data_IF_884806114828
#
_entry.id   IF_884806114828
#
_cell.length_a   1.000
_cell.length_b   1.000
_cell.length_c   1.000
_cell.angle_alpha   90.00
_cell.angle_beta   90.00
_cell.angle_gamma   90.00
#
_symmetry.space_group_name_H-M   'P 1'
#
loop_
_entity.id
_entity.type
_entity.pdbx_description
1 polymer ?
#
# COMPACT_ATOMS: atom_id res chain seq x y z
N UNK A 1 -12.51 18.63 57.35
CA UNK A 1 -13.06 19.39 55.53
C UNK A 1 -11.82 18.76 54.95
N UNK A 2 -12.95 17.78 53.95
CA UNK A 2 -12.17 17.13 52.90
C UNK A 2 -12.33 17.68 51.58
N UNK A 3 -10.93 17.34 51.12
CA UNK A 3 -11.05 18.37 50.02
C UNK A 3 -10.71 16.77 48.97
N UNK A 4 -11.35 16.71 48.31
CA UNK A 4 -12.17 15.57 47.25
C UNK A 4 -10.48 15.77 45.75
N UNK A 5 -9.57 15.30 45.66
CA UNK A 5 -9.07 15.14 44.76
C UNK A 5 -9.49 14.65 42.97
N UNK A 6 -9.94 15.54 42.89
CA UNK A 6 -10.75 15.61 41.11
C UNK A 6 -9.63 14.64 40.03
N UNK A 7 -9.32 13.73 39.85
CA UNK A 7 -8.70 13.56 39.24
C UNK A 7 -9.88 13.64 37.52
N UNK A 8 -8.94 14.41 36.87
CA UNK A 8 -9.53 14.93 35.54
C UNK A 8 -8.33 14.00 34.66
N UNK A 9 -9.20 13.10 33.88
CA UNK A 9 -9.28 12.57 32.03
C UNK A 9 -7.77 12.37 32.16
N UNK A 10 -7.46 10.99 31.73
CA UNK A 10 -6.62 10.86 30.82
C UNK A 10 -7.06 11.10 29.13
N UNK A 11 -5.41 11.88 29.02
CA UNK A 11 -5.32 12.43 27.52
C UNK A 11 -5.61 10.83 26.12
N UNK A 12 -6.49 10.76 25.93
CA UNK A 12 -6.27 9.54 24.48
C UNK A 12 -5.49 9.68 23.52
N UNK A 13 -3.88 8.59 24.05
CA UNK A 13 -2.87 8.68 23.58
C UNK A 13 -3.43 8.51 21.89
N UNK A 14 -2.92 9.67 21.45
CA UNK A 14 -2.78 10.24 19.70
C UNK A 14 -2.70 8.27 18.95
N UNK A 15 -3.35 7.84 18.47
CA UNK A 15 -3.12 6.97 17.63
C UNK A 15 -1.95 7.11 16.41
N UNK A 16 -1.23 6.55 16.39
CA UNK A 16 0.46 7.03 15.61
C UNK A 16 0.52 5.33 14.57
N UNK A 17 0.41 6.04 13.53
CA UNK A 17 0.72 5.26 11.97
C UNK A 17 1.80 5.46 11.86
N UNK A 18 2.54 3.87 11.81
CA UNK A 18 4.44 4.44 11.64
C UNK A 18 4.24 3.39 9.88
N UNK A 19 4.63 4.14 8.88
CA UNK A 19 4.33 3.46 7.32
C UNK A 19 5.71 2.82 7.52
N UNK A 20 5.26 1.24 6.67
CA UNK A 20 6.66 0.60 6.30
C UNK A 20 6.48 0.57 4.60
N UNK A 21 5.09 0.86 3.98
CA UNK A 21 5.17 1.13 2.85
C UNK A 21 4.37 1.45 2.18
N UNK A 22 4.60 2.52 1.48
CA UNK A 22 3.21 2.59 0.34
C UNK A 22 3.53 2.76 -1.16
N UNK A 23 3.03 1.78 -1.58
CA UNK A 23 3.27 1.44 -3.44
C UNK A 23 2.27 1.65 -4.36
N UNK A 24 2.02 2.23 -5.36
CA UNK A 24 1.52 3.02 -6.06
C UNK A 24 1.45 2.11 -7.27
N UNK A 25 0.84 1.14 -7.97
CA UNK A 25 1.51 0.13 -9.56
C UNK A 25 0.48 0.88 -10.60
N UNK A 26 0.81 0.70 -11.92
CA UNK A 26 -0.03 1.04 -12.71
C UNK A 26 0.57 0.19 -13.77
N UNK A 27 -0.41 -0.83 -13.81
CA UNK A 27 -0.50 -2.65 -14.57
C UNK A 27 -0.76 -2.14 -15.92
N UNK A 28 0.09 -2.77 -16.97
CA UNK A 28 -0.32 -2.42 -18.35
C UNK A 28 -1.22 -3.61 -18.91
N UNK A 29 -2.31 -3.74 -19.72
CA UNK A 29 -3.01 -4.36 -20.37
C UNK A 29 -2.46 -4.75 -21.65
N UNK A 30 -0.73 -4.43 -22.41
CA UNK A 30 -0.27 -4.18 -23.65
C UNK A 30 0.45 -5.50 -23.82
N UNK A 31 0.59 -5.38 -25.36
CA UNK A 31 1.48 -6.75 -25.67
C UNK A 31 2.87 -6.60 -25.37
N UNK A 32 3.26 -5.53 -25.57
CA UNK A 32 4.85 -4.80 -24.96
C UNK A 32 4.39 -3.71 -24.02
N UNK A 33 5.92 -3.93 -23.27
CA UNK A 33 5.91 -2.79 -22.31
C UNK A 33 6.49 -1.36 -22.82
N UNK A 34 5.46 -0.42 -22.60
CA UNK A 34 5.58 0.54 -23.37
C UNK A 34 6.93 1.59 -22.97
N UNK A 35 7.23 1.46 -21.53
CA UNK A 35 8.57 2.11 -21.42
C UNK A 35 9.97 1.58 -21.96
N UNK A 36 10.61 2.08 -22.68
CA UNK A 36 11.55 1.85 -23.33
C UNK A 36 13.07 2.30 -22.82
N UNK A 37 14.41 1.72 -22.67
CA UNK A 37 15.58 2.25 -22.73
C UNK A 37 15.73 2.82 -23.65
N UNK A 38 16.43 3.69 -23.61
CA UNK A 38 16.93 4.77 -23.02
C UNK A 38 15.75 5.66 -22.47
N UNK A 39 15.10 5.85 -23.24
CA UNK A 39 13.93 6.90 -23.41
C UNK A 39 13.59 7.19 -21.77
N UNK A 40 12.76 5.92 -20.90
CA UNK A 40 12.24 6.39 -19.59
C UNK A 40 13.20 7.21 -18.92
N UNK A 41 14.72 6.81 -18.65
CA UNK A 41 15.54 6.96 -17.76
C UNK A 41 15.68 8.75 -17.94
N UNK A 42 15.69 8.88 -19.84
CA UNK A 42 15.86 10.17 -19.86
C UNK A 42 14.93 11.12 -19.47
N UNK A 43 13.49 10.39 -19.54
CA UNK A 43 12.44 11.25 -19.16
C UNK A 43 12.28 11.50 -17.77
N UNK A 44 12.88 10.63 -16.78
CA UNK A 44 12.88 10.61 -15.75
C UNK A 44 13.96 11.52 -14.82
N UNK A 45 14.84 11.71 -15.32
CA UNK A 45 16.31 12.73 -14.94
C UNK A 45 15.42 13.99 -15.68
N UNK A 46 15.16 14.29 -16.49
CA UNK A 46 14.16 15.61 -16.74
C UNK A 46 13.39 15.78 -15.94
N UNK A 47 12.38 14.98 -14.78
CA UNK A 47 11.85 15.46 -13.74
C UNK A 47 12.83 15.34 -12.43
N UNK A 48 13.65 15.43 -13.17
CA UNK A 48 14.84 15.46 -11.74
C UNK A 48 14.57 13.79 -10.69
N UNK A 49 14.63 13.40 -11.02
CA UNK A 49 14.31 12.01 -10.57
C UNK A 49 16.60 11.77 -10.76
N UNK A 50 16.87 10.69 -9.65
CA UNK A 50 18.19 10.36 -9.75
C UNK A 50 18.20 8.79 -10.10
N UNK A 51 19.04 8.42 -11.06
CA UNK A 51 19.16 7.31 -12.25
C UNK A 51 19.75 6.21 -10.92
N UNK A 52 19.29 5.07 -10.54
CA UNK A 52 19.85 4.06 -9.34
C UNK A 52 20.46 2.90 -10.72
N UNK A 53 19.72 2.94 -11.35
CA UNK A 53 19.88 1.76 -12.79
C UNK A 53 21.60 2.04 -13.62
N UNK A 54 22.23 0.75 -13.43
CA UNK A 54 23.34 0.90 -14.48
C UNK A 54 23.10 0.47 -15.74
N UNK A 55 23.20 1.15 -16.77
CA UNK A 55 22.73 1.19 -18.49
C UNK A 55 23.23 -0.71 -18.37
N UNK A 56 22.16 -0.80 -19.35
CA UNK A 56 22.22 -2.43 -19.76
C UNK A 56 23.34 -2.70 -20.42
N UNK A 57 24.35 -3.61 -20.49
CA UNK A 57 25.96 -4.35 -20.91
C UNK A 57 25.42 -4.43 -22.63
N UNK A 58 26.89 -4.03 -23.45
CA UNK A 58 26.43 -3.53 -24.74
C UNK A 58 27.39 -4.95 -25.50
N UNK A 59 26.95 -4.99 -26.93
CA UNK A 59 26.05 -4.17 -27.69
C UNK A 59 24.68 -4.46 -28.12
N UNK A 60 24.33 -3.24 -27.95
CA UNK A 60 22.66 -3.51 -28.34
C UNK A 60 22.68 -3.33 -29.88
N UNK A 61 21.63 -4.28 -30.40
CA UNK A 61 21.48 -4.52 -31.77
C UNK A 61 20.61 -3.27 -32.16
N UNK A 62 20.97 -2.52 -33.22
CA UNK A 62 20.16 -1.52 -33.39
C UNK A 62 18.84 -1.97 -33.61
N UNK A 63 17.85 -1.07 -33.11
CA UNK A 63 15.99 -1.77 -33.46
C UNK A 63 15.59 -2.54 -31.91
N UNK A 64 16.40 -2.95 -31.52
CA UNK A 64 16.23 -3.60 -30.53
C UNK A 64 15.39 -2.94 -29.39
N UNK A 65 13.83 -2.92 -28.52
CA UNK A 65 13.34 -2.73 -27.25
C UNK A 65 14.31 -3.60 -26.55
N UNK A 66 14.96 -2.86 -25.75
CA UNK A 66 15.53 -2.61 -24.33
C UNK A 66 14.49 -2.17 -23.06
N UNK A 67 14.26 -3.16 -22.16
CA UNK A 67 13.43 -2.98 -20.97
C UNK A 67 14.75 -3.07 -19.74
N UNK A 68 14.10 -2.02 -18.99
CA UNK A 68 15.23 -2.08 -17.71
C UNK A 68 14.01 -2.74 -16.39
N UNK A 69 14.33 -3.33 -15.31
CA UNK A 69 13.57 -4.07 -14.62
C UNK A 69 14.62 -3.58 -13.19
N UNK A 70 13.24 -3.77 -12.07
CA UNK A 70 13.67 -2.85 -10.42
C UNK A 70 13.49 -1.55 -10.14
N UNK A 71 14.03 -1.30 -8.93
CA UNK A 71 14.51 0.22 -8.65
C UNK A 71 15.36 0.86 -9.57
N UNK A 72 14.93 1.62 -10.48
CA UNK A 72 15.58 2.24 -11.72
C UNK A 72 15.75 3.96 -11.11
N UNK A 73 14.96 4.80 -10.50
CA UNK A 73 15.49 5.65 -10.18
C UNK A 73 14.71 6.25 -8.55
N UNK A 74 14.78 7.50 -8.05
CA UNK A 74 14.33 8.10 -7.09
C UNK A 74 14.50 9.24 -6.93
N UNK A 75 13.39 9.97 -5.86
CA UNK A 75 13.72 11.11 -5.24
C UNK A 75 13.26 11.07 -3.90
N UNK A 76 13.58 11.88 -3.28
CA UNK A 76 13.42 12.12 -1.76
C UNK A 76 12.14 11.60 -1.46
N UNK A 77 12.01 10.50 -0.95
CA UNK A 77 10.78 9.70 0.09
C UNK A 77 10.22 9.06 -1.09
N UNK A 78 11.09 8.48 -2.50
CA UNK A 78 10.38 7.70 -3.30
C UNK A 78 11.02 7.24 -4.59
N UNK A 79 10.72 6.42 -4.72
CA UNK A 79 11.68 4.98 -5.85
C UNK A 79 10.51 4.87 -6.72
N UNK A 80 11.15 4.99 -8.16
CA UNK A 80 10.07 4.13 -9.32
C UNK A 80 11.21 3.04 -9.93
N UNK A 81 9.90 2.43 -10.02
CA UNK A 81 10.07 0.55 -10.31
C UNK A 81 10.01 0.04 -11.29
N UNK A 82 10.47 -0.52 -12.64
CA UNK A 82 9.80 -1.05 -13.21
C UNK A 82 10.03 -2.57 -13.22
N UNK A 83 9.38 -3.16 -14.35
CA UNK A 83 8.80 -4.36 -14.31
C UNK A 83 8.57 -4.81 -15.47
N UNK A 84 9.13 -5.18 -16.34
CA UNK A 84 8.51 -5.80 -17.91
C UNK A 84 7.98 -6.95 -18.17
N UNK A 85 8.16 -7.61 -17.43
CA UNK A 85 7.45 -9.00 -16.94
C UNK A 85 6.10 -9.14 -16.52
N UNK A 86 5.99 -8.11 -15.47
CA UNK A 86 4.84 -7.83 -14.78
C UNK A 86 4.31 -6.32 -15.52
N UNK A 87 4.94 -6.19 -16.41
CA UNK A 87 4.13 -5.04 -16.99
C UNK A 87 3.76 -4.05 -16.27
N UNK A 88 4.58 -3.50 -15.31
CA UNK A 88 4.41 -2.73 -14.35
C UNK A 88 5.16 -1.31 -14.05
N UNK A 89 4.98 -0.11 -14.07
CA UNK A 89 5.29 1.16 -13.24
C UNK A 89 4.93 1.21 -11.83
N UNK A 90 6.06 1.50 -10.83
CA UNK A 90 5.15 1.71 -9.65
C UNK A 90 5.98 2.72 -9.38
N UNK A 91 5.57 3.35 -8.24
CA UNK A 91 5.96 4.11 -7.16
C UNK A 91 6.00 3.64 -5.88
N UNK A 92 7.03 3.87 -4.84
CA UNK A 92 7.21 3.38 -3.77
C UNK A 92 8.14 3.60 -2.67
N UNK A 93 7.26 3.83 -1.48
CA UNK A 93 8.05 5.27 -0.49
C UNK A 93 7.36 4.77 0.69
N UNK A 94 7.79 5.52 1.95
CA UNK A 94 7.34 5.78 2.78
C UNK A 94 6.37 7.01 3.20
N UNK A 95 5.78 7.92 3.06
CA UNK A 95 5.31 8.94 2.48
C UNK A 95 4.19 8.73 1.75
N UNK A 96 2.95 9.21 1.92
CA UNK A 96 1.96 9.39 1.10
C UNK A 96 2.18 10.22 0.14
N UNK A 97 2.56 11.55 0.11
CA UNK A 97 2.88 12.96 -0.20
C UNK A 97 3.85 12.40 -1.26
N UNK A 98 5.04 11.77 -0.96
CA UNK A 98 6.17 11.82 -2.23
C UNK A 98 5.78 10.90 -2.94
N UNK A 99 4.89 9.57 -2.34
CA UNK A 99 4.22 8.50 -3.50
C UNK A 99 3.54 8.94 -4.49
N UNK A 100 2.83 9.94 -3.60
CA UNK A 100 1.59 10.40 -5.05
C UNK A 100 1.85 11.62 -5.92
N UNK A 101 3.06 12.45 -5.60
CA UNK A 101 3.51 13.35 -6.15
C UNK A 101 4.41 12.59 -7.44
N UNK A 102 5.30 11.59 -6.70
CA UNK A 102 5.58 10.25 -8.13
C UNK A 102 4.59 10.26 -9.18
N UNK A 103 3.94 9.47 -8.44
CA UNK A 103 2.83 8.58 -9.67
C UNK A 103 1.79 9.63 -10.37
N UNK A 104 1.92 10.77 -10.42
CA UNK A 104 1.84 12.22 -11.11
C UNK A 104 2.52 12.48 -12.08
N UNK A 105 4.36 12.58 -11.52
CA UNK A 105 4.79 12.38 -12.37
C UNK A 105 5.04 10.97 -13.62
N UNK A 106 4.85 9.81 -12.91
CA UNK A 106 4.55 8.84 -14.23
C UNK A 106 3.19 9.27 -14.71
N UNK A 107 2.00 9.44 -14.54
CA UNK A 107 1.08 9.93 -15.38
C UNK A 107 1.57 11.01 -16.53
N UNK A 108 2.64 11.79 -16.09
CA UNK A 108 2.48 12.91 -17.00
C UNK A 108 3.61 12.47 -18.05
N UNK A 109 4.65 11.57 -17.25
CA UNK A 109 5.89 11.07 -18.41
C UNK A 109 5.08 10.42 -19.86
N UNK A 110 4.01 9.73 -18.91
CA UNK A 110 3.60 8.71 -19.70
C UNK A 110 2.26 9.47 -21.30
N UNK A 111 1.95 10.37 -20.79
CA UNK A 111 1.46 11.29 -21.72
C UNK A 111 2.37 12.29 -22.54
N UNK A 112 2.95 12.99 -21.95
CA UNK A 112 4.08 14.09 -22.59
C UNK A 112 5.17 13.52 -23.49
N UNK A 113 5.36 12.29 -22.68
CA UNK A 113 7.27 11.81 -23.67
C UNK A 113 6.51 10.37 -24.42
N UNK A 114 5.81 9.60 -23.97
CA UNK A 114 5.34 8.42 -24.43
C UNK A 114 4.10 8.31 -25.06
N UNK A 115 3.08 9.62 -25.20
CA UNK A 115 2.01 9.81 -25.64
C UNK A 115 0.98 8.78 -25.63
N UNK A 116 0.98 8.04 -24.30
CA UNK A 116 -0.01 6.94 -23.93
C UNK A 116 -0.92 7.27 -22.81
N UNK A 117 -2.06 7.48 -23.48
CA UNK A 117 -3.34 7.22 -22.69
C UNK A 117 -3.39 6.39 -21.52
N UNK A 118 -2.83 7.22 -20.53
CA UNK A 118 -2.90 5.84 -19.40
C UNK A 118 -3.84 5.00 -19.08
N UNK A 119 -5.11 5.99 -18.68
CA UNK A 119 -6.46 5.17 -18.42
C UNK A 119 -7.01 4.30 -19.26
N UNK A 120 -6.36 4.24 -20.69
CA UNK A 120 -7.53 3.67 -22.01
C UNK A 120 -5.90 2.22 -21.85
N UNK A 121 -4.25 2.68 -21.53
CA UNK A 121 -3.40 1.76 -21.30
C UNK A 121 -3.41 0.71 -20.65
N UNK A 122 -4.20 1.27 -19.09
CA UNK A 122 -3.54 0.37 -17.86
C UNK A 122 -4.70 -1.17 -18.10
N UNK A 123 -4.31 -1.75 -16.95
CA UNK A 123 -5.45 -3.23 -17.03
C UNK A 123 -5.88 -2.64 -15.52
N UNK A 124 -4.99 -2.17 -14.52
CA UNK A 124 -5.22 -1.54 -13.59
C UNK A 124 -4.22 -0.74 -12.54
N UNK A 125 -5.05 0.11 -12.08
CA UNK A 125 -4.11 0.63 -10.62
C UNK A 125 -4.07 -0.07 -9.44
N UNK A 126 -3.12 0.08 -8.70
CA UNK A 126 -3.29 -0.76 -7.77
C UNK A 126 -2.50 0.39 -6.77
N UNK A 127 -2.99 0.27 -4.95
CA UNK A 127 -2.22 0.52 -3.88
C UNK A 127 -1.95 -0.67 -3.30
N UNK A 128 -0.71 -0.75 -2.37
CA UNK A 128 -0.25 -1.71 -1.45
C UNK A 128 0.45 -1.15 -0.17
N UNK A 129 0.20 -1.13 0.64
CA UNK A 129 -0.17 -0.30 1.78
C UNK A 129 0.28 -1.09 3.38
N UNK A 130 1.42 -1.01 3.80
CA UNK A 130 1.76 -1.82 4.59
C UNK A 130 2.38 -0.54 6.15
N UNK A 131 1.75 -0.69 7.26
CA UNK A 131 2.31 0.51 8.69
C UNK A 131 1.90 -0.54 9.55
N UNK A 132 2.37 0.02 10.54
CA UNK A 132 2.53 -0.49 12.14
C UNK A 132 2.04 0.24 12.98
N UNK A 133 1.06 -0.17 13.77
CA UNK A 133 0.08 0.75 14.79
C UNK A 133 0.39 0.56 16.44
N UNK A 134 1.26 1.50 16.64
CA UNK A 134 1.56 1.10 18.39
C UNK A 134 -0.08 1.16 19.15
N UNK A 135 -0.49 0.27 20.05
CA UNK A 135 -1.31 0.87 20.59
C UNK A 135 -0.87 -0.08 22.11
N UNK A 136 -1.32 0.94 23.30
CA UNK A 136 -1.25 0.49 24.43
C UNK A 136 -2.34 -0.79 25.18
N UNK A 137 -3.65 -0.47 24.20
CA UNK A 137 -3.90 -1.91 24.30
C UNK A 137 -3.85 -2.78 24.13
N UNK A 138 -3.54 -4.20 24.42
CA UNK A 138 -3.50 -5.74 23.55
C UNK A 138 -4.15 -5.98 22.94
N UNK A 139 -3.30 -5.94 21.43
CA UNK A 139 -3.87 -6.03 19.77
C UNK A 139 -4.32 -7.32 20.28
N UNK A 140 -3.69 -8.56 20.47
CA UNK A 140 -4.29 -9.65 20.51
C UNK A 140 -5.64 -10.10 21.06
N UNK A 141 -5.90 -9.31 22.39
CA UNK A 141 -7.05 -9.29 23.37
C UNK A 141 -7.81 -8.30 22.31
N UNK A 142 -7.81 -7.67 21.89
CA UNK A 142 -9.02 -6.67 21.05
C UNK A 142 -8.87 -7.46 19.80
N UNK A 143 -8.28 -7.74 18.91
CA UNK A 143 -9.04 -8.93 17.79
C UNK A 143 -9.74 -9.90 18.08
N UNK A 144 -9.58 -10.36 19.41
CA UNK A 144 -9.88 -11.76 19.75
C UNK A 144 -11.17 -11.27 20.11
N UNK A 145 -11.67 -9.90 20.86
CA UNK A 145 -12.64 -9.37 21.37
C UNK A 145 -13.39 -9.01 20.16
N UNK A 146 -13.14 -8.47 18.97
CA UNK A 146 -13.72 -8.11 17.67
C UNK A 146 -14.18 -8.87 17.08
N UNK A 147 -13.31 -10.24 17.01
CA UNK A 147 -13.93 -11.07 16.01
C UNK A 147 -15.06 -11.90 16.83
N UNK A 148 -15.53 -12.23 17.97
CA UNK A 148 -16.75 -12.43 18.56
C UNK A 148 -16.28 -13.93 19.05
N UNK A 149 -17.74 -14.35 19.41
CA UNK A 149 -17.87 -15.87 20.23
C UNK A 149 -18.05 -17.01 19.03
N UNK A 150 -17.76 -16.77 18.08
CA UNK A 150 -17.63 -17.85 16.57
C UNK A 150 -16.80 -18.93 16.96
N UNK A 151 -15.46 -18.37 17.50
CA UNK A 151 -14.47 -19.36 17.25
C UNK A 151 -14.11 -20.06 18.84
N UNK A 152 -15.32 -20.15 19.67
CA UNK A 152 -15.41 -21.08 20.53
C UNK A 152 -15.42 -22.67 20.14
N UNK A 153 -16.16 -22.75 18.77
CA UNK A 153 -16.68 -24.18 18.21
C UNK A 153 -15.85 -25.07 18.10
N UNK A 154 -14.30 -23.82 18.37
CA UNK A 154 -13.39 -25.18 18.07
C UNK A 154 -12.68 -25.52 19.26
N UNK A 155 -13.20 -24.66 20.41
CA UNK A 155 -12.37 -25.28 21.85
C UNK A 155 -12.10 -27.01 22.47
N UNK A 156 -13.84 -27.69 21.56
CA UNK A 156 -13.49 -29.27 22.12
C UNK A 156 -12.72 -29.28 21.18
N UNK A 157 -12.50 -29.08 20.24
CA UNK A 157 -11.44 -29.93 18.92
C UNK A 157 -10.65 -29.53 19.35
N UNK A 158 -8.91 -28.02 20.13
CA UNK A 158 -8.30 -27.55 20.02
C UNK A 158 -7.65 -28.27 21.77
N UNK A 159 -8.93 -28.24 22.64
CA UNK A 159 -8.55 -28.69 23.69
C UNK A 159 -7.87 -27.63 24.80
N UNK A 160 -8.29 -26.26 24.13
CA UNK A 160 -7.87 -25.04 24.81
C UNK A 160 -9.31 -23.55 24.40
N UNK A 161 -8.96 -22.97 25.44
CA UNK A 161 -9.91 -21.34 24.39
C UNK A 161 -9.31 -20.66 23.04
N UNK A 162 -9.96 -20.77 22.12
CA UNK A 162 -9.82 -20.40 20.97
C UNK A 162 -10.21 -18.98 20.56
N UNK A 163 -9.93 -17.93 20.05
CA UNK A 163 -9.77 -16.62 19.71
C UNK A 163 -9.45 -16.59 17.93
N UNK A 164 -9.69 -15.44 17.31
CA UNK A 164 -9.77 -14.79 16.03
C UNK A 164 -8.00 -13.81 16.18
N UNK A 165 -7.27 -14.33 15.45
CA UNK A 165 -6.18 -13.80 15.24
C UNK A 165 -5.67 -12.55 14.60
N UNK A 166 -6.63 -12.20 13.72
CA UNK A 166 -6.32 -11.43 13.01
C UNK A 166 -8.09 -10.50 12.31
N UNK A 167 -8.25 -9.74 11.87
CA UNK A 167 -9.38 -9.49 11.04
C UNK A 167 -8.85 -8.63 9.53
N UNK A 168 -10.05 -9.38 8.82
CA UNK A 168 -9.99 -8.95 7.32
C UNK A 168 -11.02 -8.43 6.92
N UNK A 169 -10.93 -7.29 6.05
CA UNK A 169 -12.02 -6.41 5.59
C UNK A 169 -12.05 -6.71 3.44
N UNK A 170 -12.81 -7.31 3.31
CA UNK A 170 -12.67 -7.15 1.84
C UNK A 170 -14.03 -7.23 1.40
N UNK A 171 -14.32 -6.56 -0.08
CA UNK A 171 -15.55 -6.46 -0.50
C UNK A 171 -16.59 -7.39 -0.83
N UNK A 172 -17.66 -7.09 -0.22
CA UNK A 172 -18.52 -8.36 0.07
C UNK A 172 -19.02 -8.90 -1.70
N UNK A 173 -18.84 -10.02 -1.43
CA UNK A 173 -19.90 -10.58 -2.71
C UNK A 173 -18.77 -10.54 -4.30
N UNK A 174 -17.60 -10.57 -4.15
CA UNK A 174 -16.39 -10.22 -5.09
C UNK A 174 -15.07 -11.44 -4.98
N UNK A 175 -14.56 -11.64 -6.30
CA UNK A 175 -13.26 -12.49 -6.18
C UNK A 175 -12.04 -11.76 -5.64
N UNK A 176 -11.17 -12.50 -5.11
CA UNK A 176 -9.98 -11.96 -5.16
C UNK A 176 -8.86 -11.66 -6.21
N UNK A 177 -9.42 -12.20 -7.03
CA UNK A 177 -8.58 -12.08 -8.23
C UNK A 177 -9.23 -10.75 -8.95
N UNK A 178 -10.63 -10.22 -8.59
CA UNK A 178 -10.96 -9.08 -9.46
C UNK A 178 -10.07 -7.59 -9.41
N UNK A 179 -10.35 -6.91 -10.40
CA UNK A 179 -9.63 -5.60 -10.44
C UNK A 179 -9.91 -4.59 -9.94
N UNK A 180 -11.17 -4.94 -9.38
CA UNK A 180 -11.98 -3.82 -8.52
C UNK A 180 -12.37 -4.57 -6.98
N UNK A 181 -11.16 -4.24 -6.16
CA UNK A 181 -10.86 -5.33 -4.87
C UNK A 181 -10.15 -4.22 -3.94
N UNK A 182 -10.62 -4.90 -2.58
CA UNK A 182 -9.57 -4.47 -1.63
C UNK A 182 -9.52 -4.91 -0.60
N UNK A 183 -8.53 -4.73 0.00
CA UNK A 183 -8.12 -6.27 1.13
C UNK A 183 -7.21 -5.52 2.10
N UNK A 184 -7.70 -5.06 3.38
CA UNK A 184 -7.45 -4.80 4.64
C UNK A 184 -7.15 -6.34 5.91
N UNK A 185 -5.92 -6.15 6.11
CA UNK A 185 -5.64 -7.14 6.88
C UNK A 185 -5.06 -6.44 8.58
N UNK A 186 -5.42 -6.85 9.06
CA UNK A 186 -5.21 -6.42 10.39
C UNK A 186 -4.82 -7.70 11.52
N UNK A 187 -3.51 -7.53 11.70
CA UNK A 187 -3.23 -8.99 12.59
C UNK A 187 -2.28 -8.17 13.49
N UNK A 188 -2.14 -8.67 14.93
CA UNK A 188 -1.08 -8.50 15.97
C UNK A 188 0.18 -8.76 15.35
N UNK A 189 1.51 -7.92 15.84
CA UNK A 189 2.85 -7.71 14.84
C UNK A 189 3.48 -9.21 15.72
N UNK A 190 3.85 -9.79 14.91
CA UNK A 190 4.33 -11.15 15.72
C UNK A 190 5.55 -10.88 16.99
N UNK A 191 6.20 -10.28 16.58
CA UNK A 191 7.33 -10.08 17.17
C UNK A 191 6.81 -8.98 18.44
N UNK A 192 6.01 -8.25 18.60
CA UNK A 192 5.20 -7.21 19.57
C UNK A 192 3.70 -7.51 19.45
N UNK A 193 2.98 -8.68 19.90
CA UNK A 193 1.26 -8.86 19.50
C UNK A 193 0.48 -8.05 20.41
N UNK A 194 1.65 -7.83 21.89
CA UNK A 194 0.80 -7.03 22.86
C UNK A 194 0.72 -5.35 23.09
N UNK A 195 1.65 -4.95 21.58
CA UNK A 195 1.66 -3.43 21.66
C UNK A 195 1.37 -2.97 20.16
N UNK A 196 1.50 -4.02 19.05
CA UNK A 196 1.68 -3.70 17.79
C UNK A 196 0.53 -4.07 17.15
N UNK A 197 0.44 -3.62 15.90
CA UNK A 197 -0.15 -3.90 15.13
C UNK A 197 0.20 -3.85 13.51
N UNK A 198 -0.30 -4.45 12.85
CA UNK A 198 0.87 -4.86 11.50
C UNK A 198 -0.41 -4.46 10.85
N UNK A 199 -0.47 -3.70 9.23
CA UNK A 199 -2.06 -3.52 8.62
C UNK A 199 -1.18 -3.27 7.60
N UNK A 200 -1.99 -4.67 6.36
CA UNK A 200 -1.62 -4.41 5.15
C UNK A 200 -2.97 -4.04 4.26
N UNK A 201 -3.14 -3.29 3.21
CA UNK A 201 -3.63 -2.55 2.54
C UNK A 201 -3.88 -2.77 0.88
N UNK A 202 -4.88 -3.58 0.36
CA UNK A 202 -4.23 -3.51 -1.11
C UNK A 202 -5.55 -2.95 -1.90
N UNK A 203 -6.03 -1.69 -2.53
CA UNK A 203 -6.76 -1.37 -2.95
C UNK A 203 -6.63 -1.52 -4.56
N UNK A 204 -7.27 -2.03 -5.50
CA UNK A 204 -7.61 -1.82 -7.10
C UNK A 204 -8.37 -1.38 -7.31
N UNK A 205 -8.57 -0.47 -8.88
CA UNK A 205 -9.39 -0.53 -9.62
C UNK A 205 -8.85 -0.76 -11.15
N UNK A 206 -10.21 -0.80 -11.82
CA UNK A 206 -9.25 -0.92 -13.01
C UNK A 206 -10.14 0.24 -13.82
N UNK A 207 -8.82 0.39 -14.53
CA UNK A 207 -8.55 2.05 -15.84
C UNK A 207 -9.03 3.38 -14.89
N UNK A 208 -9.03 2.94 -13.41
CA UNK A 208 -9.55 4.56 -12.81
C UNK A 208 -8.11 4.34 -11.77
N UNK A 209 -7.26 5.68 -11.99
CA UNK A 209 -6.23 5.97 -11.24
C UNK A 209 -6.47 6.76 -10.49
N UNK A 210 -7.48 7.63 -11.09
CA UNK A 210 -7.72 8.94 -9.34
C UNK A 210 -8.41 8.16 -8.61
N UNK A 211 -8.81 7.18 -8.50
CA UNK A 211 -9.90 6.50 -7.45
C UNK A 211 -8.76 5.89 -6.55
N UNK A 212 -7.53 5.75 -6.96
CA UNK A 212 -6.56 5.10 -6.08
C UNK A 212 -5.22 6.37 -6.02
N UNK A 213 -5.07 7.04 -5.93
CA UNK A 213 -4.70 8.14 -5.76
C UNK A 213 -5.55 8.98 -4.47
N UNK A 214 -7.01 9.11 -4.89
CA UNK A 214 -7.48 9.69 -3.97
C UNK A 214 -7.93 8.93 -2.29
N UNK A 215 -8.15 7.35 -2.82
CA UNK A 215 -7.83 6.94 -1.76
C UNK A 215 -6.47 6.23 -1.15
N UNK A 216 -5.43 6.43 -1.98
CA UNK A 216 -4.23 6.48 -1.32
C UNK A 216 -3.77 7.95 -0.36
N UNK A 217 -4.26 9.05 -0.71
CA UNK A 217 -3.99 10.35 0.13
C UNK A 217 -4.99 10.34 1.02
N UNK A 218 -6.27 9.73 1.49
CA UNK A 218 -7.07 9.51 2.43
C UNK A 218 -6.97 8.21 3.37
N UNK A 219 -6.19 7.60 3.30
CA UNK A 219 -5.07 6.00 3.88
C UNK A 219 -5.46 5.98 5.17
N UNK A 220 -4.38 6.77 5.23
CA UNK A 220 -4.13 6.93 6.73
C UNK A 220 -5.59 7.33 7.63
N UNK A 221 -6.56 8.67 7.04
CA UNK A 221 -7.44 8.62 7.64
C UNK A 221 -8.69 7.52 7.94
N UNK A 222 -9.02 6.64 7.12
CA UNK A 222 -9.32 5.74 6.70
C UNK A 222 -9.04 4.45 7.48
N UNK A 223 -8.04 4.48 7.93
CA UNK A 223 -6.87 3.47 8.79
C UNK A 223 -7.18 3.87 10.21
N UNK A 224 -7.05 4.98 10.51
CA UNK A 224 -7.81 5.67 12.06
C UNK A 224 -8.71 5.22 12.26
N UNK A 225 -10.04 5.51 11.60
CA UNK A 225 -11.32 5.03 11.43
C UNK A 225 -11.59 3.41 11.70
N UNK A 226 -11.08 3.25 10.93
CA UNK A 226 -10.92 1.60 11.36
C UNK A 226 -10.56 0.73 12.18
N UNK A 227 -9.28 1.83 12.83
CA UNK A 227 -8.56 0.82 13.77
C UNK A 227 -9.87 1.51 15.25
N UNK A 228 -9.86 2.66 15.52
CA UNK A 228 -11.11 3.42 16.23
C UNK A 228 -12.44 2.19 16.44
N UNK A 229 -13.23 1.21 15.39
CA UNK A 229 -13.72 0.37 15.41
C UNK A 229 -13.88 -0.41 15.62
N UNK A 230 -11.93 -1.25 15.66
CA UNK A 230 -11.54 -2.33 16.33
C UNK A 230 -11.36 -2.54 17.96
N UNK A 231 -10.95 -0.90 18.36
CA UNK A 231 -10.83 -0.55 19.28
C UNK A 231 -11.88 -0.17 20.51
N UNK A 232 -13.45 -0.52 19.82
CA UNK A 232 -14.28 -0.36 20.40
C UNK A 232 -15.07 1.36 20.66
N UNK A 233 -14.82 1.65 19.70
CA UNK A 233 -15.24 3.09 19.73
C UNK A 233 -16.08 4.06 18.76
#
# INVERSE_FOLDING_TARGET
MHVKKVAHSSEAEAMILNPQKYRVAFVFNTLYYPFTYPEILNSLVARKYAIIAGPPPRPVLSGARIYVSGFVASKPGCFIELDDSRKIIATEGSSIDSVLASARDIVDISMADFRLNLPEGIDYTELIGAVVVPDSRNPTAMVGKFSGEQYNAFNEILGTETAGYSIRIVPKDRLSMEKNWFDISITPRFSTADREYYVEVVFRREKNIDDVLDFTAQLETKLFAIMDKIRGS
#
